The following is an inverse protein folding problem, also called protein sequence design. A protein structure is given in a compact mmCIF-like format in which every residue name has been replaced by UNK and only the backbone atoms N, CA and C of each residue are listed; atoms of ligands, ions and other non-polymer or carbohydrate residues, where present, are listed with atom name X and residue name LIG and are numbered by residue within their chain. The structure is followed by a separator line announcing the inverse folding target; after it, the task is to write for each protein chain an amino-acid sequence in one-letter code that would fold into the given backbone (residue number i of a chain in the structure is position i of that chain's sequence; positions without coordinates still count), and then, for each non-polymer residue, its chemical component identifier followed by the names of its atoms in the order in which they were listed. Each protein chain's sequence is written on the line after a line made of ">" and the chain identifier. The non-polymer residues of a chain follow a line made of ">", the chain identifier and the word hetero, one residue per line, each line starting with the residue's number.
data_IF_118172743661
#
_entry.id   IF_118172743661
#
_cell.length_a   1.000
_cell.length_b   1.000
_cell.length_c   1.000
_cell.angle_alpha   90.00
_cell.angle_beta   90.00
_cell.angle_gamma   90.00
#
_symmetry.space_group_name_H-M   'P 1'
#
loop_
_entity.id
_entity.type
_entity.pdbx_description
1 polymer ?
#
# COMPACT_ATOMS: atom_id res chain seq x y z
N UNK A 1 -28.75 -18.92 -68.62
CA UNK A 1 -30.29 -18.62 -67.82
C UNK A 1 -30.50 -19.78 -67.41
N UNK A 2 -30.84 -19.98 -65.70
CA UNK A 2 -29.56 -20.18 -64.94
C UNK A 2 -30.23 -21.01 -63.42
N UNK A 3 -29.04 -21.74 -62.59
CA UNK A 3 -29.55 -22.12 -61.71
C UNK A 3 -30.34 -23.67 -61.83
N UNK A 4 -30.37 -24.57 -61.29
CA UNK A 4 -29.27 -25.46 -60.21
C UNK A 4 -29.46 -25.42 -59.05
N UNK A 5 -30.95 -26.44 -58.67
CA UNK A 5 -30.65 -27.77 -58.06
C UNK A 5 -31.04 -27.69 -56.55
N UNK A 6 -31.79 -27.97 -55.80
CA UNK A 6 -31.54 -29.36 -55.08
C UNK A 6 -30.53 -29.38 -53.38
N UNK A 7 -31.78 -29.49 -52.22
CA UNK A 7 -32.35 -30.56 -52.32
C UNK A 7 -32.54 -30.12 -50.81
N UNK A 8 -33.79 -30.12 -50.03
CA UNK A 8 -33.82 -30.72 -48.35
C UNK A 8 -33.72 -32.05 -48.22
N UNK A 9 -32.81 -32.63 -47.10
CA UNK A 9 -33.22 -33.47 -46.15
C UNK A 9 -32.42 -33.73 -45.43
N UNK A 10 -33.19 -33.77 -43.76
CA UNK A 10 -32.49 -33.63 -42.76
C UNK A 10 -31.66 -34.78 -42.46
N UNK A 11 -30.92 -34.45 -41.28
CA UNK A 11 -30.81 -35.14 -40.41
C UNK A 11 -30.68 -34.92 -38.62
N UNK A 12 -31.31 -35.07 -37.85
CA UNK A 12 -30.75 -35.27 -36.52
C UNK A 12 -30.32 -36.29 -35.95
N UNK A 13 -29.03 -36.47 -35.47
CA UNK A 13 -28.28 -37.20 -34.64
C UNK A 13 -27.35 -36.34 -33.68
N UNK A 14 -27.20 -36.86 -32.32
CA UNK A 14 -26.59 -35.83 -31.55
C UNK A 14 -25.13 -35.80 -31.22
N UNK A 15 -24.32 -35.47 -30.33
CA UNK A 15 -23.44 -35.53 -29.60
C UNK A 15 -23.47 -34.34 -28.80
N UNK A 16 -24.04 -34.70 -27.25
CA UNK A 16 -23.67 -33.56 -26.26
C UNK A 16 -22.78 -35.01 -25.55
N UNK A 17 -20.84 -34.41 -25.28
CA UNK A 17 -20.06 -34.45 -24.76
C UNK A 17 -19.53 -33.39 -24.94
N UNK A 18 -19.78 -32.30 -23.85
CA UNK A 18 -18.03 -31.63 -23.12
C UNK A 18 -18.18 -30.87 -21.92
N UNK A 19 -18.80 -31.47 -20.82
CA UNK A 19 -18.85 -31.13 -19.91
C UNK A 19 -18.10 -31.81 -19.05
N UNK A 20 -16.73 -31.10 -18.51
CA UNK A 20 -15.70 -31.66 -17.43
C UNK A 20 -13.99 -31.43 -17.86
N UNK A 21 -13.87 -30.06 -18.11
CA UNK A 21 -12.59 -29.76 -17.40
C UNK A 21 -12.64 -28.53 -17.10
N UNK A 22 -13.37 -28.38 -15.95
CA UNK A 22 -13.26 -27.70 -14.80
C UNK A 22 -11.65 -27.86 -14.01
N UNK A 23 -10.96 -27.98 -14.94
CA UNK A 23 -9.43 -28.08 -14.72
C UNK A 23 -9.43 -27.05 -13.39
N UNK A 24 -9.23 -27.12 -12.03
CA UNK A 24 -8.35 -26.16 -11.30
C UNK A 24 -7.48 -25.73 -11.83
N UNK A 25 -7.18 -24.78 -12.67
CA UNK A 25 -6.04 -24.14 -13.05
C UNK A 25 -4.92 -23.94 -11.82
N UNK A 26 -3.99 -24.73 -11.44
CA UNK A 26 -3.13 -24.70 -10.31
C UNK A 26 -2.43 -24.18 -11.26
N UNK A 27 -2.16 -22.80 -10.93
CA UNK A 27 -0.95 -21.85 -11.53
C UNK A 27 0.06 -22.51 -10.82
N UNK A 28 1.21 -22.77 -11.46
CA UNK A 28 2.38 -23.13 -11.29
C UNK A 28 2.92 -21.82 -10.30
N UNK A 29 3.45 -21.72 -9.16
CA UNK A 29 4.43 -20.62 -8.38
C UNK A 29 5.66 -21.20 -8.73
N UNK A 30 6.58 -19.88 -9.15
CA UNK A 30 5.99 -18.78 -9.71
C UNK A 30 5.29 -18.46 -10.97
N UNK A 31 4.15 -17.70 -11.08
CA UNK A 31 3.75 -17.96 -12.10
C UNK A 31 4.62 -16.46 -13.43
N UNK A 32 5.22 -16.28 -12.56
CA UNK A 32 6.79 -15.12 -13.63
C UNK A 32 8.08 -15.18 -13.18
N UNK A 33 8.63 -14.90 -13.68
CA UNK A 33 9.79 -14.58 -13.36
C UNK A 33 10.42 -13.57 -13.38
N UNK A 34 9.49 -11.72 -13.65
CA UNK A 34 10.02 -10.81 -13.19
C UNK A 34 10.15 -10.53 -11.86
N UNK A 35 10.66 -9.87 -11.16
CA UNK A 35 10.43 -9.44 -9.49
C UNK A 35 9.63 -8.97 -9.31
N UNK A 36 9.44 -9.22 -8.08
CA UNK A 36 8.15 -8.33 -7.06
C UNK A 36 8.99 -7.33 -6.60
N UNK A 37 8.40 -5.82 -7.01
CA UNK A 37 9.04 -4.83 -6.33
C UNK A 37 8.29 -4.44 -4.82
N UNK A 38 9.27 -4.66 -3.99
CA UNK A 38 8.40 -4.20 -2.71
C UNK A 38 9.32 -2.84 -2.11
N UNK A 39 9.00 -1.68 -1.69
CA UNK A 39 9.57 -0.33 -1.03
C UNK A 39 9.85 -0.62 0.10
N UNK A 40 11.21 -0.18 0.62
CA UNK A 40 11.49 0.08 1.88
C UNK A 40 12.15 1.57 2.25
N UNK A 41 11.13 1.92 3.33
CA UNK A 41 11.27 3.05 3.52
C UNK A 41 12.22 3.71 4.63
N UNK A 42 12.13 4.60 5.36
CA UNK A 42 13.27 5.44 6.30
C UNK A 42 12.89 4.87 7.68
N UNK A 43 11.49 3.98 8.18
CA UNK A 43 11.02 3.73 9.52
C UNK A 43 11.13 2.47 9.22
N UNK A 44 11.08 1.82 11.10
CA UNK A 44 10.99 0.38 10.88
C UNK A 44 10.04 -0.54 10.79
N UNK A 45 9.02 -0.08 10.91
CA UNK A 45 7.64 -0.70 10.77
C UNK A 45 7.29 -1.17 9.65
N UNK A 46 7.78 0.01 8.27
CA UNK A 46 7.69 -0.56 6.56
C UNK A 46 8.83 -1.98 6.53
N UNK A 47 10.43 -1.37 7.05
CA UNK A 47 11.31 -1.98 7.18
C UNK A 47 11.23 -3.26 7.40
N UNK A 48 10.73 -3.70 8.50
CA UNK A 48 9.86 -5.06 8.85
C UNK A 48 8.86 -5.61 8.38
N UNK A 49 7.85 -5.37 7.39
CA UNK A 49 6.83 -5.13 7.28
C UNK A 49 7.49 -6.19 5.80
N UNK A 50 8.06 -5.44 4.89
CA UNK A 50 8.62 -5.22 3.79
C UNK A 50 9.41 -6.73 3.44
N UNK A 51 10.32 -6.67 5.04
CA UNK A 51 11.26 -7.88 4.92
C UNK A 51 10.71 -9.39 5.12
N UNK A 52 9.40 -9.35 6.23
CA UNK A 52 8.57 -10.29 5.85
C UNK A 52 7.91 -10.44 4.90
N UNK A 53 7.14 -9.57 4.86
CA UNK A 53 6.46 -10.00 3.34
C UNK A 53 7.71 -10.98 2.00
N UNK A 54 8.23 -9.63 1.99
CA UNK A 54 9.28 -10.43 0.82
C UNK A 54 9.78 -11.99 0.94
N UNK A 55 10.10 -12.09 2.57
CA UNK A 55 10.65 -13.38 2.25
C UNK A 55 9.88 -14.85 2.47
N UNK A 56 8.76 -14.13 2.82
CA UNK A 56 7.17 -15.16 2.38
C UNK A 56 7.04 -15.42 0.49
N UNK A 57 7.25 -14.16 0.15
CA UNK A 57 7.40 -14.66 -1.36
C UNK A 57 8.48 -15.03 -2.05
N UNK A 58 9.86 -15.15 -1.09
CA UNK A 58 10.82 -15.52 -1.86
C UNK A 58 10.79 -17.56 -1.88
N UNK A 59 9.78 -17.65 -0.41
CA UNK A 59 9.71 -18.99 0.11
C UNK A 59 8.92 -19.73 -0.78
N UNK A 60 7.96 -19.30 -1.46
CA UNK A 60 7.10 -19.59 -2.42
C UNK A 60 7.73 -20.13 -3.81
N UNK A 61 9.31 -19.34 -3.84
CA UNK A 61 9.94 -19.32 -5.02
C UNK A 61 10.18 -18.09 -6.04
N UNK A 62 9.14 -17.12 -5.64
CA UNK A 62 8.62 -15.40 -6.48
C UNK A 62 10.47 -15.18 -6.43
N UNK A 63 11.01 -14.38 -7.28
CA UNK A 63 12.05 -13.05 -6.73
C UNK A 63 11.52 -12.13 -6.52
N UNK A 64 12.31 -11.31 -5.64
CA UNK A 64 11.66 -10.09 -4.88
C UNK A 64 12.76 -9.25 -4.90
N UNK A 65 12.64 -7.77 -5.11
CA UNK A 65 13.20 -6.53 -5.56
C UNK A 65 12.96 -5.99 -4.59
N UNK A 66 14.23 -5.07 -3.26
CA UNK A 66 13.81 -4.15 -2.70
C UNK A 66 14.13 -3.13 -3.12
N UNK A 67 13.62 -2.08 -3.03
CA UNK A 67 13.60 -0.38 -3.87
C UNK A 67 13.44 0.41 -2.24
N UNK A 68 14.77 1.30 -1.85
CA UNK A 68 14.69 3.07 -1.01
C UNK A 68 13.99 3.48 -1.66
N UNK A 69 12.93 3.99 -1.13
CA UNK A 69 11.54 5.02 -1.55
C UNK A 69 10.99 5.62 -0.46
N UNK A 70 10.74 6.92 -0.26
CA UNK A 70 9.93 7.58 0.56
C UNK A 70 8.31 7.67 -0.11
N UNK A 71 7.44 7.76 1.18
CA UNK A 71 5.86 7.23 1.55
C UNK A 71 5.76 8.06 0.16
N UNK A 72 5.69 9.26 -0.41
CA UNK A 72 4.93 10.02 -1.53
C UNK A 72 4.76 9.41 -2.78
N UNK A 73 6.78 8.73 -2.91
CA UNK A 73 6.79 8.72 -4.23
C UNK A 73 6.63 7.06 -4.08
N UNK A 74 6.93 6.28 -3.27
CA UNK A 74 6.26 4.72 -3.18
C UNK A 74 4.52 4.97 -3.64
N UNK A 75 3.91 5.56 -3.29
CA UNK A 75 2.61 5.73 -3.92
C UNK A 75 2.30 5.66 -5.42
N UNK A 76 2.74 6.57 -5.77
CA UNK A 76 2.85 7.15 -7.30
C UNK A 76 3.66 5.90 -7.87
N UNK A 77 4.58 5.22 -7.29
CA UNK A 77 5.32 4.58 -7.54
C UNK A 77 4.51 3.09 -8.01
N UNK A 78 3.74 2.61 -7.13
CA UNK A 78 2.44 1.76 -7.22
C UNK A 78 2.13 1.93 -8.27
N UNK A 79 1.39 3.23 -8.27
CA UNK A 79 0.61 3.79 -9.39
C UNK A 79 1.08 3.71 -10.95
N UNK A 80 2.20 3.75 -10.99
CA UNK A 80 2.65 3.77 -12.32
C UNK A 80 3.30 2.56 -12.79
N UNK A 81 3.51 1.19 -11.62
CA UNK A 81 3.75 -0.19 -12.14
C UNK A 81 5.10 -0.65 -11.84
N UNK A 82 5.99 0.34 -11.31
CA UNK A 82 7.57 0.33 -10.70
C UNK A 82 7.49 -0.24 -9.68
N UNK A 83 6.63 -0.08 -8.57
CA UNK A 83 6.21 -0.88 -7.60
C UNK A 83 5.54 -1.90 -7.38
N UNK A 84 5.59 -3.11 -7.33
CA UNK A 84 4.48 -3.93 -7.39
C UNK A 84 3.79 -4.42 -6.04
N UNK A 85 4.25 -4.30 -4.60
CA UNK A 85 3.64 -4.47 -3.20
C UNK A 85 4.06 -3.46 -2.65
N UNK A 86 3.05 -2.95 -1.95
CA UNK A 86 3.31 -1.69 -0.59
C UNK A 86 2.75 -2.45 0.27
N UNK A 87 3.73 -3.17 1.70
CA UNK A 87 3.64 -3.87 2.87
C UNK A 87 2.55 -2.46 3.69
N UNK A 88 2.78 -1.30 3.47
CA UNK A 88 2.74 -0.14 4.15
C UNK A 88 2.66 0.92 3.98
N UNK A 89 1.61 1.21 3.46
CA UNK A 89 1.14 2.35 2.46
C UNK A 89 0.11 3.28 3.22
N UNK A 90 0.62 4.64 3.76
CA UNK A 90 -0.72 5.32 4.98
C UNK A 90 -1.33 6.22 4.37
N UNK A 91 -2.34 6.01 4.62
CA UNK A 91 -3.19 7.06 3.28
C UNK A 91 -3.47 8.09 3.42
N UNK A 92 -3.39 8.86 4.92
CA UNK A 92 -3.76 10.07 5.41
C UNK A 92 -2.40 10.74 5.21
N UNK A 93 -1.20 10.73 4.65
CA UNK A 93 -0.42 11.19 4.35
C UNK A 93 -0.26 11.38 2.53
N UNK A 94 -1.17 10.72 2.19
CA UNK A 94 -1.32 10.92 0.71
C UNK A 94 -2.02 11.81 0.07
N UNK A 95 -3.10 12.29 1.20
CA UNK A 95 -4.41 13.66 1.18
C UNK A 95 -5.22 12.68 -0.20
N UNK A 96 -5.55 13.63 -1.04
CA UNK A 96 -6.89 12.95 -2.40
C UNK A 96 -6.16 12.22 -3.55
N UNK A 97 -4.91 11.96 -3.35
CA UNK A 97 -3.95 10.85 -4.22
C UNK A 97 -4.51 9.66 -4.03
N UNK A 98 -4.57 9.27 -2.93
CA UNK A 98 -4.84 7.74 -2.66
C UNK A 98 -5.83 7.44 -3.66
N UNK A 99 -7.68 8.51 -2.99
CA UNK A 99 -8.60 8.22 -3.54
C UNK A 99 -8.45 8.09 -5.23
N UNK A 100 -7.82 9.68 -5.62
CA UNK A 100 -7.80 9.09 -6.70
C UNK A 100 -6.90 8.11 -7.50
N UNK A 101 -6.18 7.53 -6.98
CA UNK A 101 -5.43 6.23 -7.97
C UNK A 101 -6.19 5.20 -7.50
N UNK A 102 -7.09 5.02 -6.21
CA UNK A 102 -8.11 3.81 -6.38
C UNK A 102 -9.08 4.22 -7.29
N UNK A 103 -9.89 5.17 -7.41
CA UNK A 103 -10.89 5.86 -8.49
C UNK A 103 -9.93 5.26 -10.11
N UNK A 104 -9.46 5.98 -10.23
CA UNK A 104 -8.48 5.46 -11.27
C UNK A 104 -8.16 3.60 -11.94
N UNK A 105 -8.45 2.90 -10.96
CA UNK A 105 -7.80 1.37 -10.99
C UNK A 105 -6.31 1.42 -10.82
N UNK A 106 -5.20 2.46 -10.49
CA UNK A 106 -4.07 2.82 -10.62
C UNK A 106 -3.47 1.69 -9.41
N UNK A 107 -3.77 1.67 -8.23
CA UNK A 107 -3.68 0.90 -7.18
C UNK A 107 -4.73 0.05 -6.48
N UNK A 108 -4.49 -1.37 -6.19
CA UNK A 108 -5.15 -2.36 -5.51
C UNK A 108 -5.29 -2.15 -4.30
N UNK A 109 -6.05 -1.95 -3.45
CA UNK A 109 -5.95 -2.39 -1.86
C UNK A 109 -6.22 -3.50 -1.74
N UNK A 110 -5.54 -4.17 -0.70
CA UNK A 110 -5.04 -5.69 -0.50
C UNK A 110 -5.53 -5.59 0.80
N UNK A 111 -5.97 -4.67 1.24
CA UNK A 111 -6.94 -4.98 2.68
C UNK A 111 -5.47 -4.69 3.81
N UNK A 112 -6.43 -4.70 5.52
CA UNK A 112 -5.34 -4.10 6.55
C UNK A 112 -4.57 -4.85 6.75
N UNK A 113 -3.54 -4.27 7.61
CA UNK A 113 -2.21 -5.53 8.06
C UNK A 113 -2.65 -5.56 9.59
N UNK A 114 -3.94 -5.01 9.96
CA UNK A 114 -4.19 -5.15 11.49
C UNK A 114 -3.42 -4.53 12.64
N UNK A 115 -2.89 -2.56 12.02
CA UNK A 115 -2.35 -2.33 12.69
C UNK A 115 -3.85 -1.09 13.32
N UNK A 116 -3.65 -0.86 14.60
CA UNK A 116 -4.51 0.48 14.89
C UNK A 116 -2.91 1.68 14.88
N UNK A 117 -3.75 2.29 13.66
CA UNK A 117 -2.79 3.20 13.18
C UNK A 117 -3.27 4.80 14.29
N UNK A 118 -2.26 5.12 14.86
CA UNK A 118 -2.04 6.56 16.02
C UNK A 118 -0.81 7.49 15.45
N UNK A 119 -1.59 8.60 14.86
CA UNK A 119 -0.05 9.79 14.63
C UNK A 119 -0.43 11.09 15.14
N UNK A 120 0.31 11.64 15.42
CA UNK A 120 0.17 12.56 16.12
C UNK A 120 1.02 13.36 16.97
N UNK A 121 1.35 14.01 17.81
CA UNK A 121 2.12 15.44 18.78
C UNK A 121 2.29 14.26 19.81
N UNK A 122 3.05 13.97 20.30
CA UNK A 122 3.76 13.17 21.11
C UNK A 122 4.88 14.23 22.30
N UNK A 123 4.82 13.96 23.55
CA UNK A 123 5.16 14.55 24.68
C UNK A 123 5.77 13.38 25.58
N UNK A 124 7.26 13.53 25.95
CA UNK A 124 7.27 12.56 26.94
C UNK A 124 6.80 12.74 28.61
N UNK A 125 5.75 11.45 29.02
CA UNK A 125 5.04 11.54 30.42
C UNK A 125 5.26 13.06 31.48
N UNK A 126 6.82 12.64 31.77
CA UNK A 126 7.11 14.04 32.66
C UNK A 126 6.84 15.53 32.40
N UNK A 127 6.76 15.62 31.35
CA UNK A 127 6.28 16.85 30.66
C UNK A 127 4.87 17.51 31.56
N UNK A 128 4.13 16.70 31.46
CA UNK A 128 2.82 16.86 32.57
C UNK A 128 2.95 17.51 33.40
N UNK A 129 4.16 17.55 34.19
CA UNK A 129 4.35 18.13 35.66
C UNK A 129 4.92 19.43 35.23
N UNK A 130 5.95 20.10 33.93
CA UNK A 130 5.63 21.47 33.51
C UNK A 130 4.44 21.97 33.15
N UNK A 131 3.76 21.03 32.18
CA UNK A 131 2.36 22.12 31.97
C UNK A 131 1.33 20.25 32.32
N UNK A 132 0.46 21.08 33.32
CA UNK A 132 -0.28 20.30 33.76
C UNK A 132 -2.23 20.31 33.23
N UNK A 133 -1.83 21.37 32.13
CA UNK A 133 -3.31 20.90 31.57
C UNK A 133 -3.09 20.17 30.01
N UNK A 134 -1.78 19.64 29.64
CA UNK A 134 -1.83 18.59 28.51
C UNK A 134 -2.62 17.59 29.04
N UNK A 135 -3.09 16.41 28.33
CA UNK A 135 -3.13 17.01 26.43
C UNK A 135 -3.52 17.93 26.06
N UNK A 136 -4.28 19.29 26.43
CA UNK A 136 -5.26 19.89 26.00
C UNK A 136 -4.42 20.71 24.89
N UNK A 137 -4.81 21.07 23.48
CA UNK A 137 -4.49 21.34 22.77
C UNK A 137 -3.52 23.16 22.78
N UNK A 138 -4.96 23.81 23.89
CA UNK A 138 -4.83 25.11 24.14
C UNK A 138 -3.46 25.49 25.29
N UNK A 139 -3.84 24.26 25.94
CA UNK A 139 -2.81 24.14 27.55
C UNK A 139 -1.71 23.61 26.19
N UNK A 140 -0.90 23.40 25.35
CA UNK A 140 0.06 22.61 24.71
C UNK A 140 0.85 24.26 24.24
N UNK A 141 -0.50 25.24 23.50
CA UNK A 141 0.10 26.38 23.06
C UNK A 141 0.65 27.44 24.12
N UNK A 142 -0.35 27.38 25.05
CA UNK A 142 -0.04 28.38 26.99
C UNK A 142 0.94 28.33 27.22
N UNK A 143 2.01 27.14 27.02
CA UNK A 143 3.02 26.02 27.98
C UNK A 143 3.88 26.38 26.68
N UNK A 144 3.76 26.73 25.55
CA UNK A 144 4.90 27.06 24.34
C UNK A 144 6.06 26.82 24.52
N UNK A 145 7.05 27.93 25.55
CA UNK A 145 7.53 28.56 25.89
C UNK A 145 8.68 27.39 27.01
N UNK A 146 8.22 26.58 27.15
CA UNK A 146 8.52 25.16 27.75
C UNK A 146 9.58 24.46 26.82
N UNK A 147 9.11 24.30 25.90
CA UNK A 147 9.75 23.48 23.97
C UNK A 147 10.43 24.98 23.56
N UNK A 148 10.64 26.09 24.07
CA UNK A 148 11.64 26.73 23.07
C UNK A 148 13.03 26.08 23.47
N UNK A 149 14.11 26.71 22.42
CA UNK A 149 15.27 26.47 22.11
C UNK A 149 15.74 27.97 22.04
N UNK A 150 17.13 28.08 22.01
CA UNK A 150 18.03 29.50 21.72
C UNK A 150 17.50 29.92 20.03
N UNK A 151 17.08 29.01 19.28
CA UNK A 151 17.00 29.27 18.07
C UNK A 151 15.48 29.68 17.80
N UNK A 152 14.89 28.92 18.32
CA UNK A 152 13.08 29.27 18.22
C UNK A 152 12.22 30.33 19.25
N UNK A 153 13.19 30.88 20.43
CA UNK A 153 12.96 31.89 20.99
C UNK A 153 12.28 32.94 20.55
N UNK A 154 10.54 33.53 20.81
CA UNK A 154 10.10 33.02 22.12
C UNK A 154 9.05 31.63 22.03
N UNK A 155 9.12 31.16 20.86
CA UNK A 155 8.56 30.25 19.97
C UNK A 155 8.92 28.65 20.45
N UNK A 156 7.67 27.65 21.03
CA UNK A 156 8.21 26.68 21.17
C UNK A 156 8.63 25.69 20.14
N UNK A 157 9.57 24.62 19.83
CA UNK A 157 9.93 23.62 18.84
C UNK A 157 9.21 22.96 19.28
N UNK A 158 8.55 22.41 17.70
CA UNK A 158 7.61 21.07 17.47
C UNK A 158 9.20 20.28 16.50
N UNK A 159 9.67 19.37 16.99
CA UNK A 159 10.65 18.07 16.02
C UNK A 159 8.99 17.42 15.15
N UNK A 160 9.08 17.69 13.79
CA UNK A 160 8.04 17.03 13.19
C UNK A 160 8.49 15.80 12.63
N UNK A 161 7.89 15.07 11.66
CA UNK A 161 8.68 13.80 11.36
C UNK A 161 9.52 14.75 9.79
N UNK A 162 10.26 14.14 9.04
CA UNK A 162 11.21 13.81 7.92
C UNK A 162 10.40 14.43 6.74
N UNK A 163 10.61 15.17 5.92
CA UNK A 163 9.93 15.98 5.01
C UNK A 163 9.29 15.29 3.82
N UNK A 164 9.51 14.37 3.50
CA UNK A 164 9.08 12.93 2.86
C UNK A 164 8.27 11.89 3.44
N UNK A 165 7.98 12.02 4.32
CA UNK A 165 7.11 10.99 4.97
C UNK A 165 5.48 11.82 5.24
#
# INVERSE_FOLDING_TARGET
>A
MGVSSRKFLGTVAGLALALGVTGTAVADVPESSRPIVIPMNNWTGETINAAVAGQILEDMGYNVEYVAIGAIAMAQGVADGDVTYAPELWDNNLGDLYADYIVEGKILDLGEVGIDAREGWLYPVHVKELCPGLPDWDAFLGCSEIFSTAETFPNGRYLDYPAEW
#
